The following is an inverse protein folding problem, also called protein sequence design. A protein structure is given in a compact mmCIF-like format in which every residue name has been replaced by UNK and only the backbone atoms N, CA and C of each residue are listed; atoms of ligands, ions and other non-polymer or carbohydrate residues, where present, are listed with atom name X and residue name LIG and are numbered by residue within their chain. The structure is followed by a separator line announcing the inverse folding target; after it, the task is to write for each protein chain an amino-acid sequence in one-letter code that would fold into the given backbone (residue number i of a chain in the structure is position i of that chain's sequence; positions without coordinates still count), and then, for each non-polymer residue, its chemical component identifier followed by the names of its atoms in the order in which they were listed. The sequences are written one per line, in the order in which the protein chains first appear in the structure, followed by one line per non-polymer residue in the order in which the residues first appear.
data_IF_899768486861
#
_entry.id   IF_899768486861
#
_cell.length_a   1.000
_cell.length_b   1.000
_cell.length_c   1.000
_cell.angle_alpha   90.00
_cell.angle_beta   90.00
_cell.angle_gamma   90.00
#
_symmetry.space_group_name_H-M   'P 1'
#
loop_
_entity.id
_entity.type
_entity.pdbx_description
1 polymer ?
#
# COMPACT_ATOMS: atom_id res chain seq x y z
N UNK A 1 -1.42 19.97 0.61
CA UNK A 1 -1.27 20.29 -0.78
C UNK A 1 -0.50 21.59 -0.63
N UNK A 2 0.80 22.01 -1.28
CA UNK A 2 1.29 22.70 -1.70
C UNK A 2 0.05 23.52 -3.18
N UNK A 3 -0.45 22.93 -3.52
CA UNK A 3 -1.54 23.09 -4.75
C UNK A 3 -1.01 22.65 -5.97
N UNK A 4 -1.56 22.76 -7.17
CA UNK A 4 -1.09 22.34 -8.53
C UNK A 4 0.24 22.90 -8.98
N UNK A 5 0.76 24.57 -8.55
CA UNK A 5 1.52 25.07 -8.61
C UNK A 5 3.34 24.50 -7.65
N UNK A 6 3.09 23.88 -6.80
CA UNK A 6 3.72 23.32 -5.99
C UNK A 6 4.35 21.60 -6.29
N UNK A 7 3.21 20.94 -7.15
CA UNK A 7 3.81 19.58 -7.73
C UNK A 7 3.91 19.77 -9.27
N UNK A 8 4.38 21.37 -9.99
CA UNK A 8 4.52 21.46 -11.29
C UNK A 8 6.04 21.04 -11.70
N UNK A 9 6.61 21.46 -10.97
CA UNK A 9 7.93 21.34 -11.18
C UNK A 9 8.64 19.56 -11.26
N UNK A 10 8.12 18.97 -9.87
CA UNK A 10 8.40 17.58 -10.13
C UNK A 10 7.73 17.16 -10.66
N UNK A 11 6.71 17.15 -11.17
CA UNK A 11 5.80 16.64 -12.34
C UNK A 11 6.74 17.08 -13.38
N UNK A 12 7.00 17.76 -13.95
CA UNK A 12 8.11 17.99 -15.47
C UNK A 12 9.37 17.10 -15.31
N UNK A 13 10.13 16.89 -13.81
CA UNK A 13 11.06 15.93 -14.05
C UNK A 13 11.24 14.66 -14.13
N UNK A 14 9.44 14.14 -14.07
CA UNK A 14 9.18 12.99 -14.18
C UNK A 14 8.54 12.58 -15.49
N UNK A 15 8.11 13.59 -16.07
CA UNK A 15 7.46 13.69 -17.24
C UNK A 15 6.48 13.39 -17.27
N UNK A 16 5.69 14.16 -15.98
CA UNK A 16 4.54 13.70 -15.38
C UNK A 16 3.69 15.27 -15.73
N UNK A 17 1.78 15.28 -16.10
CA UNK A 17 1.12 16.70 -16.03
C UNK A 17 1.11 17.19 -14.48
N UNK A 18 0.98 18.10 -14.12
CA UNK A 18 0.32 18.62 -12.91
C UNK A 18 -0.80 18.96 -13.09
N UNK A 19 -2.05 18.60 -12.48
CA UNK A 19 -3.66 18.45 -12.52
C UNK A 19 -4.01 18.94 -11.25
N UNK A 20 -5.11 19.92 -11.30
CA UNK A 20 -5.87 19.68 -9.61
C UNK A 20 -6.43 18.10 -9.44
N UNK A 21 -7.34 18.19 -8.23
CA UNK A 21 -7.52 16.87 -7.88
C UNK A 21 -9.00 16.27 -8.49
N UNK A 22 -9.42 16.77 -9.43
CA UNK A 22 -10.68 17.04 -10.44
C UNK A 22 -10.19 16.67 -11.52
N UNK A 23 -8.98 16.96 -12.22
CA UNK A 23 -8.64 16.85 -13.70
C UNK A 23 -7.92 15.94 -13.56
N UNK A 24 -7.28 15.19 -12.38
CA UNK A 24 -6.51 14.04 -12.00
C UNK A 24 -7.12 12.95 -12.60
N UNK A 25 -8.38 12.80 -12.23
CA UNK A 25 -9.42 11.48 -11.79
C UNK A 25 -10.82 11.57 -13.31
N UNK A 26 -10.55 12.17 -14.14
CA UNK A 26 -11.69 12.66 -15.16
C UNK A 26 -11.68 11.59 -15.91
N UNK A 27 -9.53 11.56 -16.80
CA UNK A 27 -9.82 10.64 -17.53
C UNK A 27 -8.74 9.35 -17.50
N UNK A 28 -8.72 8.90 -16.41
CA UNK A 28 -8.09 8.25 -15.60
C UNK A 28 -8.09 6.97 -16.00
N UNK A 29 -7.14 6.04 -16.75
CA UNK A 29 -7.38 4.40 -16.77
C UNK A 29 -7.50 4.07 -15.28
N UNK A 30 -5.91 4.10 -14.75
CA UNK A 30 -6.02 3.92 -13.30
C UNK A 30 -5.82 5.35 -12.33
N UNK A 31 -6.54 5.11 -11.03
CA UNK A 31 -6.06 5.56 -10.13
C UNK A 31 -5.00 5.56 -8.86
N UNK A 32 -3.93 6.15 -8.55
CA UNK A 32 -3.75 5.40 -7.62
C UNK A 32 -3.51 6.57 -6.14
N UNK A 33 -4.29 6.13 -5.03
CA UNK A 33 -4.32 6.91 -3.77
C UNK A 33 -3.12 6.65 -2.98
N UNK A 34 -1.92 7.64 -3.09
CA UNK A 34 -0.92 7.80 -2.70
C UNK A 34 -0.74 8.91 -1.40
N UNK A 35 -1.94 9.10 -0.69
CA UNK A 35 -2.07 9.97 0.65
C UNK A 35 -2.30 9.73 2.00
N UNK A 36 -2.05 9.81 2.78
CA UNK A 36 -2.19 9.57 4.20
C UNK A 36 -3.67 9.14 4.41
N UNK A 37 -3.85 7.79 4.79
CA UNK A 37 -5.13 7.39 5.19
C UNK A 37 -6.25 8.17 5.96
N UNK A 38 -5.94 8.69 6.72
CA UNK A 38 -6.94 9.37 7.06
C UNK A 38 -7.56 10.86 5.93
N UNK A 39 -6.49 11.14 5.40
CA UNK A 39 -7.01 12.10 4.69
C UNK A 39 -7.72 11.56 3.35
N UNK A 40 -8.51 10.39 3.35
CA UNK A 40 -9.59 9.75 2.37
C UNK A 40 -11.20 10.34 2.95
N UNK A 41 -10.72 11.02 4.05
CA UNK A 41 -11.78 11.55 4.51
C UNK A 41 -12.35 13.26 4.17
N UNK A 42 -11.10 13.73 3.83
CA UNK A 42 -11.17 15.08 3.31
C UNK A 42 -11.32 15.08 2.15
N UNK A 43 -11.72 14.23 1.29
CA UNK A 43 -12.02 14.33 -0.33
C UNK A 43 -13.39 14.58 -0.64
N UNK A 44 -13.12 15.10 -1.46
CA UNK A 44 -14.94 15.81 -2.04
C UNK A 44 -15.45 14.91 -2.38
N UNK A 45 -16.63 14.54 -1.51
CA UNK A 45 -17.82 13.44 -1.54
C UNK A 45 -18.08 12.84 -3.32
N UNK A 46 -17.99 13.72 -3.96
CA UNK A 46 -18.50 13.61 -5.66
C UNK A 46 -16.94 13.81 -6.21
N UNK A 47 -15.57 13.36 -6.34
CA UNK A 47 -14.71 13.53 -6.53
C UNK A 47 -14.54 12.33 -7.29
N UNK A 48 -15.34 11.01 -7.38
CA UNK A 48 -15.32 10.24 -8.34
C UNK A 48 -16.17 9.84 -9.08
N UNK A 49 -17.47 10.66 -8.88
CA UNK A 49 -18.51 11.37 -9.81
C UNK A 49 -18.10 11.02 -11.59
N UNK A 50 -17.45 11.80 -11.81
CA UNK A 50 -16.77 11.72 -12.71
C UNK A 50 -15.30 10.78 -13.30
N UNK A 51 -15.47 9.65 -12.62
CA UNK A 51 -14.07 8.92 -12.97
C UNK A 51 -14.78 7.91 -13.92
N UNK A 52 -14.30 7.44 -15.25
CA UNK A 52 -15.10 6.25 -15.72
C UNK A 52 -15.31 5.04 -14.40
N UNK A 53 -16.15 4.70 -14.95
CA UNK A 53 -16.86 3.26 -14.20
C UNK A 53 -16.22 2.18 -13.71
N UNK A 54 -15.25 1.98 -14.91
CA UNK A 54 -14.38 0.85 -14.68
C UNK A 54 -13.12 0.95 -14.24
N UNK A 55 -12.82 2.56 -14.44
CA UNK A 55 -11.49 3.14 -13.52
C UNK A 55 -10.75 2.12 -12.33
N UNK A 56 -10.09 1.38 -12.68
CA UNK A 56 -9.00 0.62 -11.04
C UNK A 56 -8.30 1.73 -10.22
N UNK A 57 -9.00 1.66 -9.18
CA UNK A 57 -8.80 2.35 -8.15
C UNK A 57 -7.88 1.70 -7.15
N UNK A 58 -6.25 1.93 -6.78
CA UNK A 58 -5.47 1.35 -6.39
C UNK A 58 -5.26 2.34 -5.05
N UNK A 59 -5.34 1.73 -3.88
CA UNK A 59 -4.95 1.88 -2.24
C UNK A 59 -3.79 1.49 -1.92
N UNK A 60 -2.70 2.85 -1.84
CA UNK A 60 -1.39 2.61 -1.47
C UNK A 60 -1.42 2.71 0.08
N UNK A 61 -2.28 2.85 0.70
CA UNK A 61 -1.84 3.91 2.12
C UNK A 61 -2.04 2.94 3.45
N UNK A 62 -1.32 3.37 4.19
CA UNK A 62 -1.08 2.66 5.31
C UNK A 62 -1.48 3.31 6.77
N UNK A 63 -1.84 2.33 7.82
CA UNK A 63 -2.63 3.14 9.30
C UNK A 63 -1.70 3.17 10.21
N UNK A 64 -1.41 4.31 10.63
CA UNK A 64 -0.14 4.18 11.69
C UNK A 64 -0.73 5.44 13.26
N UNK A 65 -1.72 4.76 13.47
CA UNK A 65 -2.67 5.58 14.74
C UNK A 65 -1.52 5.60 15.58
N UNK A 66 -1.19 7.05 16.37
CA UNK A 66 -0.47 7.61 17.73
C UNK A 66 1.24 7.55 16.68
N UNK A 67 1.17 7.64 15.52
CA UNK A 67 2.75 7.72 14.98
C UNK A 67 2.80 9.08 14.06
N UNK A 68 1.39 8.66 13.18
CA UNK A 68 1.41 9.68 12.11
C UNK A 68 -0.27 10.13 11.97
N UNK A 69 -1.18 8.84 12.26
CA UNK A 69 -2.36 9.23 12.00
C UNK A 69 -3.69 9.36 13.81
N UNK A 70 -4.41 10.26 13.22
CA UNK A 70 -5.40 9.83 14.40
C UNK A 70 -6.20 8.61 14.73
N UNK A 71 -6.71 8.15 15.23
CA UNK A 71 -7.50 7.05 15.61
C UNK A 71 -8.78 6.69 14.51
N UNK A 72 -8.85 5.68 13.92
CA UNK A 72 -10.48 5.53 13.38
C UNK A 72 -11.09 4.28 13.59
N UNK A 73 -11.67 4.64 14.71
CA UNK A 73 -12.50 3.59 15.41
C UNK A 73 -12.66 2.20 14.42
N UNK A 74 -13.55 2.40 13.55
CA UNK A 74 -13.46 0.89 12.47
C UNK A 74 -12.80 0.56 12.27
N UNK A 75 -11.35 0.77 11.57
CA UNK A 75 -10.44 -0.13 11.83
C UNK A 75 -9.91 -0.61 13.20
N UNK A 76 -10.44 0.15 14.08
CA UNK A 76 -9.59 -0.42 15.78
C UNK A 76 -10.26 -1.53 15.96
N UNK A 77 -11.24 -1.62 14.84
CA UNK A 77 -12.35 -2.38 15.53
C UNK A 77 -11.99 -3.51 14.82
N UNK A 78 -11.66 -3.48 13.60
CA UNK A 78 -11.54 -4.70 12.75
C UNK A 78 -11.22 -4.56 11.36
N UNK A 79 -12.28 -3.37 10.89
CA UNK A 79 -12.61 -3.03 9.71
C UNK A 79 -10.53 -3.32 8.66
N UNK A 80 -10.30 -3.81 7.70
CA UNK A 80 -9.34 -4.08 6.75
C UNK A 80 -9.00 -2.50 6.63
N UNK A 81 -8.46 -2.10 6.36
CA UNK A 81 -7.38 -0.32 5.76
C UNK A 81 -8.69 -0.35 4.70
N UNK A 82 -8.35 -0.73 3.58
CA UNK A 82 -8.45 -0.35 2.02
C UNK A 82 -10.06 -0.74 2.01
N UNK A 83 -10.66 -1.76 2.76
CA UNK A 83 -12.27 -1.42 2.75
C UNK A 83 -12.59 -0.37 3.42
N UNK A 84 -11.82 0.31 4.59
CA UNK A 84 -11.91 1.42 4.98
C UNK A 84 -12.44 2.60 3.91
N UNK A 85 -11.10 2.56 3.18
CA UNK A 85 -10.72 3.57 1.88
C UNK A 85 -11.50 3.42 1.02
N UNK A 86 -12.42 2.53 0.66
CA UNK A 86 -13.46 2.27 -0.22
C UNK A 86 -14.88 2.94 0.31
N UNK A 87 -14.97 2.57 1.38
CA UNK A 87 -16.46 3.37 2.14
C UNK A 87 -16.00 4.86 2.05
N UNK A 88 -15.39 5.20 2.30
CA UNK A 88 -14.73 7.26 2.60
C UNK A 88 -15.22 7.91 0.92
N UNK A 89 -14.65 6.66 0.25
CA UNK A 89 -14.57 7.20 -1.18
C UNK A 89 -16.01 7.06 -2.12
N UNK A 90 -16.56 5.94 -1.93
CA UNK A 90 -17.67 5.30 -2.31
C UNK A 90 -17.76 4.89 -3.73
N UNK A 91 -16.03 3.78 -3.30
CA UNK A 91 -15.75 2.98 -4.98
C UNK A 91 -14.73 1.87 -4.74
N UNK A 92 -14.80 0.46 -5.16
CA UNK A 92 -14.02 -0.35 -5.47
C UNK A 92 -12.97 -0.07 -5.54
N UNK A 93 -11.88 -0.82 -4.42
CA UNK A 93 -10.67 -0.19 -4.25
C UNK A 93 -9.67 -1.44 -4.37
N UNK A 94 -8.51 -1.45 -5.15
CA UNK A 94 -7.31 -2.59 -4.92
C UNK A 94 -6.14 -2.10 -3.80
N UNK A 95 -6.22 -3.36 -3.27
CA UNK A 95 -4.58 -3.05 -2.36
C UNK A 95 -3.74 -3.23 -3.12
N UNK A 96 -2.32 -2.78 -2.88
CA UNK A 96 -1.18 -2.96 -3.42
C UNK A 96 -0.47 -1.85 -3.70
N UNK A 97 0.53 -2.01 -3.72
CA UNK A 97 2.48 -1.47 -3.58
C UNK A 97 2.46 -0.92 -1.71
N UNK A 98 1.14 -1.10 -0.86
CA UNK A 98 1.41 -0.64 0.61
C UNK A 98 2.65 -1.46 1.28
N UNK A 99 2.72 -2.72 0.53
CA UNK A 99 3.76 -3.65 1.89
C UNK A 99 4.90 -3.92 1.04
N UNK A 100 5.52 -2.55 0.20
CA UNK A 100 7.16 -2.49 -0.03
C UNK A 100 7.53 -1.27 0.25
N UNK A 101 8.64 -0.90 1.06
CA UNK A 101 9.56 0.39 1.40
C UNK A 101 9.90 1.16 -0.06
N UNK A 102 10.06 2.80 0.08
CA UNK A 102 9.80 3.02 -1.02
C UNK A 102 11.20 2.99 -2.04
N UNK A 103 12.42 2.77 -1.03
CA UNK A 103 13.67 2.10 -1.67
C UNK A 103 13.50 0.81 -2.73
N UNK A 104 12.38 -0.06 -1.97
CA UNK A 104 11.96 -1.32 -2.60
C UNK A 104 11.38 -0.69 -3.99
N UNK A 105 10.58 -0.34 -4.28
CA UNK A 105 10.12 0.39 -5.34
C UNK A 105 10.99 1.04 -6.17
N UNK A 106 11.70 1.94 -6.06
CA UNK A 106 12.52 2.98 -6.49
C UNK A 106 13.59 1.77 -7.27
N UNK A 107 14.54 1.30 -6.48
CA UNK A 107 15.77 0.31 -6.82
C UNK A 107 15.83 -0.84 -6.67
N UNK A 108 14.72 -1.22 -6.62
CA UNK A 108 14.77 -3.16 -6.72
C UNK A 108 13.77 -3.81 -7.56
N UNK A 109 13.37 -3.41 -8.25
CA UNK A 109 12.73 -3.43 -9.61
C UNK A 109 13.40 -4.46 -10.43
N UNK A 110 13.02 -5.87 -10.49
CA UNK A 110 13.85 -6.58 -11.66
C UNK A 110 13.20 -7.27 -12.93
N UNK A 111 13.77 -7.32 -14.39
CA UNK A 111 12.62 -8.01 -15.21
C UNK A 111 12.38 -9.07 -15.01
N UNK A 112 11.09 -9.55 -15.56
CA UNK A 112 10.44 -10.77 -15.34
C UNK A 112 11.14 -11.87 -15.56
N UNK A 113 10.73 -13.07 -14.66
CA UNK A 113 11.81 -14.19 -14.53
C UNK A 113 13.11 -13.95 -13.98
N UNK A 114 13.53 -12.54 -13.71
CA UNK A 114 15.09 -12.47 -13.10
C UNK A 114 15.23 -13.19 -11.50
N UNK A 115 16.20 -13.56 -11.40
CA UNK A 115 16.58 -14.61 -10.17
C UNK A 115 16.34 -13.23 -8.71
N UNK A 116 15.93 -13.72 -7.88
CA UNK A 116 15.41 -13.08 -6.96
C UNK A 116 14.90 -11.69 -6.79
N UNK A 117 13.52 -12.00 -7.88
CA UNK A 117 12.84 -10.80 -8.11
C UNK A 117 12.06 -10.36 -6.85
N UNK A 118 11.64 -9.61 -6.69
CA UNK A 118 10.84 -9.12 -4.69
C UNK A 118 9.14 -9.08 -5.57
N UNK A 119 8.57 -9.52 -4.64
CA UNK A 119 6.97 -9.95 -5.18
C UNK A 119 6.12 -8.60 -4.42
N UNK A 120 5.13 -8.15 -4.68
CA UNK A 120 4.09 -7.18 -3.98
C UNK A 120 2.90 -7.91 -3.88
N UNK A 121 2.04 -8.12 -2.71
CA UNK A 121 0.69 -8.37 -2.66
C UNK A 121 -0.22 -7.68 -3.64
N UNK A 122 -0.81 -7.88 -3.82
CA UNK A 122 -2.40 -7.69 -4.44
C UNK A 122 -4.19 -7.76 -4.37
N UNK A 123 -4.69 -7.31 -3.42
CA UNK A 123 -5.85 -7.95 -2.81
C UNK A 123 -6.89 -6.83 -3.61
N UNK A 124 -8.10 -7.74 -3.64
CA UNK A 124 -9.51 -6.60 -4.22
C UNK A 124 -9.98 -7.72 -4.79
N UNK A 125 -11.72 -6.92 -4.82
CA UNK A 125 -12.74 -8.32 -5.52
C UNK A 125 -12.94 -7.98 -6.93
N UNK A 126 -13.34 -7.10 -7.69
CA UNK A 126 -12.79 -7.18 -9.00
C UNK A 126 -12.01 -7.12 -9.71
N UNK A 127 -11.95 -8.49 -10.56
CA UNK A 127 -11.38 -9.12 -10.96
C UNK A 127 -10.59 -8.51 -12.52
N UNK A 128 -11.26 -7.71 -12.85
CA UNK A 128 -10.53 -6.48 -13.95
C UNK A 128 -9.37 -5.68 -13.03
N UNK A 129 -10.06 -4.77 -12.55
CA UNK A 129 -9.52 -4.35 -11.66
C UNK A 129 -8.13 -4.90 -10.98
N UNK A 130 -8.16 -6.00 -10.42
CA UNK A 130 -7.26 -6.84 -9.57
C UNK A 130 -6.23 -7.43 -10.70
N UNK A 131 -6.89 -7.68 -12.50
CA UNK A 131 -5.57 -8.11 -12.83
C UNK A 131 -4.63 -6.72 -13.77
N UNK A 132 -5.38 -6.04 -13.70
CA UNK A 132 -4.71 -4.09 -14.15
C UNK A 132 -3.64 -4.07 -13.25
N UNK A 133 -4.45 -4.03 -11.94
CA UNK A 133 -2.95 -3.92 -10.61
C UNK A 133 -1.90 -5.09 -10.41
N UNK A 134 -2.08 -6.04 -10.78
CA UNK A 134 -1.33 -7.12 -10.78
C UNK A 134 -0.29 -6.84 -12.39
N UNK A 135 -0.78 -6.51 -13.42
CA UNK A 135 -0.29 -5.96 -14.13
C UNK A 135 0.73 -4.78 -13.94
N UNK A 136 0.39 -3.94 -13.93
CA UNK A 136 1.38 -2.74 -13.11
C UNK A 136 2.30 -3.08 -12.31
N UNK A 137 1.94 -3.96 -10.99
CA UNK A 137 2.90 -4.47 -10.47
C UNK A 137 4.65 -5.00 -10.78
N UNK A 138 3.72 -6.08 -12.12
CA UNK A 138 4.84 -6.97 -12.77
C UNK A 138 5.61 -5.72 -13.85
N UNK A 139 5.16 -4.55 -14.43
CA UNK A 139 5.54 -3.68 -15.38
C UNK A 139 6.63 -3.03 -14.25
N UNK A 140 6.25 -2.21 -13.16
CA UNK A 140 7.31 -2.24 -12.23
C UNK A 140 8.33 -2.55 -11.72
N UNK A 141 8.74 -3.98 -12.25
CA UNK A 141 10.04 -4.67 -11.59
C UNK A 141 9.38 -6.36 -10.29
N UNK A 142 8.31 -6.27 -10.27
CA UNK A 142 7.69 -7.06 -9.23
C UNK A 142 6.77 -8.02 -9.86
N UNK A 143 6.81 -9.08 -8.81
CA UNK A 143 5.80 -10.13 -9.05
C UNK A 143 4.85 -9.78 -8.20
N UNK A 144 3.66 -10.18 -9.06
CA UNK A 144 2.46 -9.59 -8.48
C UNK A 144 1.83 -11.12 -7.29
N UNK A 145 1.80 -11.13 -6.66
CA UNK A 145 0.71 -11.92 -5.89
C UNK A 145 -0.63 -11.73 -5.19
N UNK A 146 -1.43 -13.11 -5.62
CA UNK A 146 -2.95 -12.68 -5.53
C UNK A 146 -3.36 -13.14 -3.86
N UNK A 147 -3.35 -11.78 -3.03
CA UNK A 147 -3.28 -12.02 -1.97
C UNK A 147 -4.53 -11.86 -1.09
N UNK A 148 -5.76 -12.20 -2.49
CA UNK A 148 -7.14 -12.52 -1.85
C UNK A 148 -8.55 -11.50 -2.11
N UNK A 149 -9.19 -11.19 -1.20
CA UNK A 149 -10.41 -10.42 -1.61
C UNK A 149 -9.87 -9.16 -0.84
N UNK A 150 -10.69 -8.02 -0.83
CA UNK A 150 -10.21 -7.06 -0.09
C UNK A 150 -10.60 -7.02 1.23
N UNK A 151 -11.61 -8.13 1.95
CA UNK A 151 -11.77 -8.18 3.00
C UNK A 151 -10.46 -8.78 3.76
N UNK A 152 -9.64 -10.10 2.86
CA UNK A 152 -8.39 -10.26 3.01
C UNK A 152 -7.03 -9.47 2.88
N UNK A 153 -7.43 -8.77 2.50
CA UNK A 153 -6.05 -7.67 2.59
C UNK A 153 -5.73 -6.87 3.51
N UNK A 154 -5.96 -7.30 5.45
CA UNK A 154 -5.66 -7.05 6.47
C UNK A 154 -4.22 -7.89 6.70
N UNK A 155 -4.25 -8.58 5.51
CA UNK A 155 -3.02 -9.70 5.94
C UNK A 155 -1.91 -9.17 5.07
N UNK A 156 -1.73 -8.08 4.62
CA UNK A 156 -0.70 -6.88 4.27
C UNK A 156 -0.39 -5.91 4.24
N UNK A 157 -1.34 -5.56 5.91
CA UNK A 157 -1.15 -4.52 6.56
C UNK A 157 0.06 -3.99 7.15
N UNK A 158 -0.09 -2.56 7.93
CA UNK A 158 1.95 -2.99 9.32
C UNK A 158 1.65 -3.96 10.19
N UNK A 159 2.67 -4.68 9.95
CA UNK A 159 2.99 -5.40 11.07
C UNK A 159 2.82 -6.89 10.71
N UNK A 160 2.07 -7.04 9.75
CA UNK A 160 1.86 -8.46 8.95
C UNK A 160 2.97 -8.84 8.98
N UNK A 161 3.37 -10.41 8.51
CA UNK A 161 4.57 -11.02 8.20
C UNK A 161 4.78 -10.53 6.82
N UNK A 162 3.69 -10.67 5.78
CA UNK A 162 4.01 -9.60 4.66
C UNK A 162 4.71 -8.12 4.27
N UNK A 163 4.32 -7.42 5.32
CA UNK A 163 4.67 -6.41 5.53
C UNK A 163 6.27 -5.61 5.39
N UNK A 164 6.45 -5.31 4.16
CA UNK A 164 7.67 -4.24 4.10
C UNK A 164 9.26 -5.15 4.43
N UNK A 165 9.49 -6.34 3.75
CA UNK A 165 9.83 -7.82 4.12
C UNK A 165 11.12 -7.95 2.90
N UNK A 166 10.87 -7.68 1.64
CA UNK A 166 11.43 -7.90 0.43
C UNK A 166 11.63 -9.20 0.50
N UNK A 167 10.20 -9.75 -0.13
CA UNK A 167 10.46 -11.38 -0.30
C UNK A 167 10.30 -11.45 -1.65
N UNK A 168 10.32 -12.73 -1.98
CA UNK A 168 10.44 -13.10 -3.36
C UNK A 168 8.98 -13.79 -3.33
N UNK A 169 8.10 -14.19 -4.59
CA UNK A 169 6.62 -14.57 -4.99
C UNK A 169 6.09 -15.58 -3.69
N UNK A 170 7.01 -16.90 -3.60
CA UNK A 170 6.83 -17.92 -2.89
C UNK A 170 7.02 -17.61 -1.19
N UNK A 171 7.66 -16.66 -0.58
CA UNK A 171 8.25 -16.34 0.71
C UNK A 171 6.99 -14.84 0.95
N UNK A 172 6.19 -14.47 -0.23
CA UNK A 172 5.23 -13.58 0.04
C UNK A 172 4.10 -14.25 0.30
N UNK A 173 3.51 -15.50 -0.50
CA UNK A 173 2.55 -16.28 -0.17
C UNK A 173 2.54 -16.77 0.92
N UNK A 174 3.29 -17.59 1.94
CA UNK A 174 3.51 -18.24 2.66
C UNK A 174 3.62 -16.81 4.49
N UNK A 175 4.04 -15.90 4.00
CA UNK A 175 4.27 -14.48 4.99
C UNK A 175 2.87 -14.23 4.48
N UNK A 176 1.67 -14.06 3.50
CA UNK A 176 0.36 -13.83 3.97
C UNK A 176 -0.51 -14.80 4.70
N UNK A 177 0.05 -16.26 4.12
CA UNK A 177 -0.69 -17.49 4.93
C UNK A 177 -0.98 -17.52 6.69
N UNK A 178 0.51 -16.85 6.98
CA UNK A 178 0.73 -16.82 8.03
C UNK A 178 0.36 -15.67 8.92
N UNK A 179 -0.29 -15.12 8.32
CA UNK A 179 -1.05 -13.62 9.28
C UNK A 179 -2.06 -14.11 10.16
N UNK A 180 -2.78 -13.50 11.65
CA UNK A 180 -3.11 -14.11 12.36
C UNK A 180 -3.82 -13.04 12.66
N UNK A 181 -5.34 -12.74 12.45
CA UNK A 181 -6.09 -11.72 12.74
C UNK A 181 -5.99 -11.24 14.26
N UNK A 182 -5.78 -9.67 14.50
CA UNK A 182 -5.59 -9.01 15.48
C UNK A 182 -4.14 -9.03 15.94
N UNK A 183 -3.24 -9.76 15.89
CA UNK A 183 -2.08 -9.82 16.29
C UNK A 183 -1.06 -8.61 15.74
N UNK A 184 -1.03 -8.27 14.06
CA UNK A 184 -0.54 -6.83 13.73
C UNK A 184 -0.65 -5.52 14.43
N UNK A 185 -1.91 -5.56 14.73
CA UNK A 185 -2.39 -3.98 15.11
C UNK A 185 -1.30 -3.68 16.77
N UNK A 186 -1.22 -4.72 17.65
CA UNK A 186 -0.42 -4.43 18.52
C UNK A 186 0.93 -4.71 18.88
N UNK A 187 1.48 -5.54 17.14
CA UNK A 187 3.11 -4.83 16.53
C UNK A 187 3.11 -3.96 16.17
N UNK A 188 1.88 -3.45 15.37
CA UNK A 188 1.81 -1.92 14.91
C UNK A 188 2.22 -0.76 15.71
N UNK A 189 1.42 -0.99 17.01
CA UNK A 189 1.60 0.23 18.23
C UNK A 189 2.97 0.14 18.60
N UNK A 190 3.89 -0.62 18.94
CA UNK A 190 5.12 -0.49 19.41
C UNK A 190 6.24 -0.24 18.46
N UNK A 191 5.94 0.21 16.52
CA UNK A 191 6.87 0.65 15.99
C UNK A 191 7.82 1.62 16.23
N UNK A 192 7.07 2.47 16.79
CA UNK A 192 7.98 3.83 17.39
C UNK A 192 8.76 3.91 18.49
N UNK A 193 8.58 2.91 19.01
CA UNK A 193 9.87 2.35 20.17
C UNK A 193 10.76 1.60 19.11
N UNK A 194 10.56 0.44 17.99
CA UNK A 194 11.05 -0.01 17.86
C UNK A 194 12.15 0.67 16.43
N UNK A 195 11.38 1.60 15.77
CA UNK A 195 12.53 2.41 15.08
C UNK A 195 13.30 3.63 15.80
N UNK A 196 13.08 4.03 16.76
CA UNK A 196 13.34 4.49 17.75
C UNK A 196 14.92 3.97 17.62
N UNK A 197 15.15 2.77 18.44
CA UNK A 197 16.43 1.93 18.32
C UNK A 197 17.40 2.07 17.22
N UNK A 198 16.41 2.08 15.94
CA UNK A 198 17.31 1.51 14.87
C UNK A 198 18.54 3.19 14.62
N UNK A 199 18.50 4.26 15.49
CA UNK A 199 18.99 5.22 15.38
C UNK A 199 18.27 6.26 14.23
N UNK A 200 19.35 7.78 13.89
CA UNK A 200 18.79 8.81 13.18
C UNK A 200 18.70 8.67 11.46
N UNK A 201 19.39 7.57 10.96
CA UNK A 201 19.21 7.40 9.94
C UNK A 201 19.56 5.68 9.40
N UNK A 202 18.83 4.88 9.89
CA UNK A 202 18.63 3.24 9.66
C UNK A 202 18.49 2.87 7.98
N UNK A 203 19.45 2.19 7.75
CA UNK A 203 19.68 2.02 6.09
C UNK A 203 18.52 1.20 5.56
N UNK A 204 18.33 0.75 4.33
CA UNK A 204 16.81 0.01 3.88
C UNK A 204 17.28 -1.42 4.74
N UNK A 205 18.23 -1.76 4.01
CA UNK A 205 18.36 -3.56 5.02
C UNK A 205 18.46 -3.19 6.51
N UNK A 206 18.59 -2.32 6.96
CA UNK A 206 18.04 -2.87 8.22
C UNK A 206 16.45 -2.34 8.89
N UNK A 207 16.00 -1.47 8.19
CA UNK A 207 14.55 -1.49 8.08
C UNK A 207 13.92 -2.94 7.45
N UNK A 208 14.73 -3.92 6.55
CA UNK A 208 14.21 -4.93 6.33
C UNK A 208 14.19 -5.93 7.52
N UNK A 209 15.53 -5.87 7.79
CA UNK A 209 15.40 -7.06 9.10
C UNK A 209 14.99 -6.65 10.57
N UNK A 210 14.53 -5.31 10.56
CA UNK A 210 13.62 -5.02 11.82
C UNK A 210 12.25 -5.55 11.26
N UNK A 211 11.80 -5.42 10.10
CA UNK A 211 10.34 -6.05 9.72
C UNK A 211 10.34 -7.15 9.91
N UNK A 212 11.14 -8.17 9.33
CA UNK A 212 11.15 -9.59 9.20
C UNK A 212 11.39 -10.12 10.70
N UNK A 213 11.94 -9.24 11.44
CA UNK A 213 12.30 -9.79 13.07
C UNK A 213 11.00 -9.31 13.99
N UNK A 214 10.41 -8.65 13.85
CA UNK A 214 8.94 -7.96 14.32
C UNK A 214 7.38 -8.95 13.48
N UNK A 215 7.99 -9.15 12.53
CA UNK A 215 6.44 -9.19 11.73
C UNK A 215 6.68 -11.04 12.08
N UNK A 216 7.71 -11.43 11.94
CA UNK A 216 7.95 -13.09 12.34
C UNK A 216 6.50 -13.60 13.11
N UNK A 217 6.15 -14.72 12.80
CA UNK A 217 5.22 -15.49 13.13
C UNK A 217 6.09 -16.30 14.38
N UNK A 218 5.63 -15.97 15.64
CA UNK A 218 6.07 -17.06 17.02
C UNK A 218 5.72 -18.25 16.32
N UNK A 219 7.31 -19.13 16.15
CA UNK A 219 7.04 -20.85 16.29
C UNK A 219 7.96 -21.13 15.00
N UNK A 220 8.51 -20.27 14.41
CA UNK A 220 9.41 -20.29 13.10
C UNK A 220 10.26 -19.92 13.06
#
# INVERSE_FOLDING_TARGET
SSGVDGVRVFAQEIGAEAKDIRGVVSDAEVIILAIPLPAMRELPADLFDRAPLEVTIIDTSNYYPGLRDSRIPEIDDGLPESAWVGRQIGRPVIKAFNNALAYTLAELGLAEGAPGRLAIAVAGDDVRSKQTAMQLVNQTGFDPVDAGSLEDSWRQQPSTPSYCCDYDADTMRKALAAAIPGVAPKKRDELPELFGKLGGNPSHADIVAMNRKVNAVAGH
#
